data_IF_490839026910
#
_entry.id   IF_490839026910
#
_cell.length_a   1.000
_cell.length_b   1.000
_cell.length_c   1.000
_cell.angle_alpha   90.00
_cell.angle_beta   90.00
_cell.angle_gamma   90.00
#
_symmetry.space_group_name_H-M   'P 1'
#
loop_
_entity.id
_entity.type
_entity.pdbx_description
1 polymer ?
#
# COMPACT_ATOMS: atom_id res chain seq x y z
N UNK A 1 11.35 -46.77 -25.04
CA UNK A 1 10.17 -45.99 -25.18
C UNK A 1 10.05 -46.10 -23.22
N UNK A 2 10.03 -44.58 -23.37
CA UNK A 2 10.35 -44.11 -21.70
C UNK A 2 8.68 -43.26 -21.85
N UNK A 3 7.75 -43.61 -21.01
CA UNK A 3 6.38 -43.04 -20.57
C UNK A 3 6.72 -41.91 -19.66
N UNK A 4 6.76 -40.80 -19.98
CA UNK A 4 6.53 -39.44 -19.50
C UNK A 4 5.40 -39.49 -18.23
N UNK A 5 6.07 -39.26 -17.10
CA UNK A 5 4.48 -38.96 -16.12
C UNK A 5 4.41 -37.86 -16.40
N UNK A 6 2.90 -37.55 -16.49
CA UNK A 6 2.26 -36.23 -16.18
C UNK A 6 2.21 -35.96 -14.96
N UNK A 7 3.27 -34.41 -14.60
CA UNK A 7 3.17 -34.26 -13.09
C UNK A 7 1.36 -33.49 -13.07
N UNK A 8 0.40 -34.39 -12.05
CA UNK A 8 -0.50 -34.12 -11.74
C UNK A 8 -0.34 -32.96 -10.91
N UNK A 9 -0.68 -31.51 -11.48
CA UNK A 9 -1.14 -30.17 -11.38
C UNK A 9 -2.03 -30.46 -10.71
N UNK A 10 -2.09 -30.88 -8.96
CA UNK A 10 -3.41 -30.66 -8.20
C UNK A 10 -4.06 -29.02 -8.39
N UNK A 11 -5.30 -28.93 -8.38
CA UNK A 11 -5.51 -27.16 -8.57
C UNK A 11 -5.31 -27.31 -7.29
N UNK A 12 -4.38 -25.27 -7.02
CA UNK A 12 -4.36 -24.95 -5.91
C UNK A 12 -5.68 -24.64 -4.85
N UNK A 13 -5.89 -24.95 -3.84
CA UNK A 13 -7.05 -25.31 -2.77
C UNK A 13 -7.85 -24.16 -2.83
N UNK A 14 -9.33 -24.18 -3.63
CA UNK A 14 -10.15 -23.60 -3.31
C UNK A 14 -10.54 -22.84 -2.36
N UNK A 15 -10.09 -21.61 -2.05
CA UNK A 15 -10.79 -20.77 -0.78
C UNK A 15 -12.61 -20.25 -1.18
N UNK A 16 -13.47 -20.76 -0.34
CA UNK A 16 -14.68 -20.65 -1.06
C UNK A 16 -15.35 -20.07 -0.06
N UNK A 17 -15.56 -18.74 -0.42
CA UNK A 17 -16.13 -17.84 0.72
C UNK A 17 -17.46 -17.88 0.50
N UNK A 18 -18.35 -18.01 0.00
CA UNK A 18 -19.58 -18.03 -0.21
C UNK A 18 -19.74 -19.34 -1.05
N UNK A 19 -21.22 -19.95 -0.67
CA UNK A 19 -22.16 -21.11 -1.92
C UNK A 19 -23.22 -20.58 -1.68
N UNK A 20 -23.69 -20.06 -3.33
CA UNK A 20 -24.90 -19.57 -3.55
C UNK A 20 -24.83 -20.06 -5.10
N UNK A 21 -25.82 -19.94 -5.99
CA UNK A 21 -25.79 -19.79 -7.59
C UNK A 21 -25.41 -18.60 -8.48
N UNK A 22 -25.18 -17.58 -7.88
CA UNK A 22 -24.14 -16.81 -8.34
C UNK A 22 -23.09 -16.26 -8.25
N UNK A 23 -22.42 -17.76 -7.86
CA UNK A 23 -20.89 -17.78 -7.42
C UNK A 23 -20.02 -17.43 -8.68
N UNK A 24 -18.79 -16.66 -8.55
CA UNK A 24 -17.92 -16.42 -9.27
C UNK A 24 -16.51 -17.18 -8.44
N UNK A 25 -15.34 -16.80 -9.58
CA UNK A 25 -14.22 -17.45 -9.02
C UNK A 25 -13.14 -16.18 -9.17
N UNK A 26 -12.19 -15.69 -8.43
CA UNK A 26 -11.04 -14.87 -8.61
C UNK A 26 -9.66 -15.91 -8.66
N UNK A 27 -9.30 -15.64 -10.29
CA UNK A 27 -7.72 -16.12 -9.96
C UNK A 27 -6.91 -14.76 -10.09
N UNK A 28 -6.33 -15.09 -8.90
CA UNK A 28 -5.10 -13.98 -8.29
C UNK A 28 -3.46 -14.86 -8.44
N UNK A 29 -2.89 -14.44 -9.24
CA UNK A 29 -1.33 -14.92 -9.52
C UNK A 29 -0.47 -14.15 -7.96
N UNK A 30 0.22 -15.39 -7.66
CA UNK A 30 0.89 -15.29 -6.54
C UNK A 30 2.05 -14.87 -7.33
N UNK A 31 3.06 -14.04 -6.85
CA UNK A 31 4.56 -13.43 -7.03
C UNK A 31 5.26 -14.50 -6.87
N UNK A 32 5.13 -15.29 -5.91
CA UNK A 32 6.43 -16.58 -5.80
C UNK A 32 6.68 -18.03 -6.72
N UNK A 33 5.63 -17.76 -7.54
CA UNK A 33 5.30 -18.81 -8.75
C UNK A 33 4.23 -18.84 -9.94
N UNK A 34 4.22 -20.08 -10.09
CA UNK A 34 2.51 -20.05 -11.40
C UNK A 34 1.69 -20.09 -10.26
N UNK A 35 1.45 -20.03 -9.75
CA UNK A 35 0.64 -20.48 -8.67
C UNK A 35 -0.59 -19.56 -8.76
N UNK A 36 -1.67 -19.87 -8.95
CA UNK A 36 -2.64 -19.16 -8.85
C UNK A 36 -3.73 -19.68 -7.76
N UNK A 37 -4.00 -18.24 -6.79
CA UNK A 37 -4.99 -18.27 -6.00
C UNK A 37 -6.45 -18.35 -6.16
N UNK A 38 -7.02 -19.24 -6.29
CA UNK A 38 -8.53 -19.10 -6.85
C UNK A 38 -9.77 -18.76 -5.04
N UNK A 39 -10.10 -17.65 -5.43
CA UNK A 39 -11.66 -17.48 -4.58
C UNK A 39 -12.59 -17.66 -5.16
N UNK A 40 -13.27 -18.68 -4.34
CA UNK A 40 -15.27 -18.31 -4.97
C UNK A 40 -16.00 -17.42 -3.99
N UNK A 41 -16.29 -16.35 -4.80
CA UNK A 41 -17.33 -15.16 -4.35
C UNK A 41 -18.01 -15.28 -4.39
N UNK A 42 -19.64 -14.56 -4.06
CA UNK A 42 -20.58 -13.95 -4.76
C UNK A 42 -20.60 -13.10 -5.29
N UNK A 43 -20.97 -12.81 -6.67
CA UNK A 43 -21.14 -11.85 -7.59
C UNK A 43 -22.18 -10.63 -6.61
N UNK A 44 -23.07 -10.98 -6.52
CA UNK A 44 -24.20 -9.90 -5.77
C UNK A 44 -23.16 -9.23 -4.05
N UNK A 45 -22.89 -10.17 -3.63
CA UNK A 45 -21.84 -9.65 -2.25
C UNK A 45 -20.89 -7.93 -3.14
N UNK A 46 -19.92 -8.93 -4.40
CA UNK A 46 -18.94 -8.07 -4.95
C UNK A 46 -19.50 -6.95 -5.35
N UNK A 47 -20.72 -6.93 -6.39
CA UNK A 47 -21.24 -5.74 -6.59
C UNK A 47 -21.57 -5.00 -5.58
N UNK A 48 -22.26 -4.96 -4.66
CA UNK A 48 -23.13 -4.42 -3.30
C UNK A 48 -21.60 -3.25 -2.43
N UNK A 49 -20.76 -4.37 -2.38
CA UNK A 49 -19.72 -3.29 -1.41
C UNK A 49 -18.77 -2.73 -1.91
N UNK A 50 -18.92 -2.80 -3.29
CA UNK A 50 -17.57 -2.56 -4.07
C UNK A 50 -18.44 -1.27 -5.31
N UNK A 51 -18.22 -0.24 -5.83
CA UNK A 51 -19.25 0.71 -6.96
C UNK A 51 -17.54 -0.20 -8.13
N UNK A 52 -16.63 -0.47 -7.69
CA UNK A 52 -15.51 -1.02 -8.90
C UNK A 52 -15.76 -1.89 -9.17
N UNK A 53 -16.23 -3.13 -7.87
CA UNK A 53 -16.35 -4.09 -8.67
C UNK A 53 -17.60 -4.55 -9.66
N UNK A 54 -18.69 -3.40 -9.04
CA UNK A 54 -20.03 -3.56 -9.79
C UNK A 54 -19.71 -3.37 -11.17
N UNK A 55 -18.53 -2.07 -11.36
CA UNK A 55 -19.07 -1.54 -13.03
C UNK A 55 -18.05 -2.58 -13.65
N UNK A 56 -17.19 -3.66 -13.11
CA UNK A 56 -16.58 -4.79 -13.60
C UNK A 56 -17.60 -6.00 -14.04
N UNK A 57 -18.48 -6.31 -12.83
CA UNK A 57 -19.04 -7.28 -12.65
C UNK A 57 -20.78 -7.16 -13.18
N UNK A 58 -21.29 -6.10 -13.58
CA UNK A 58 -22.88 -5.48 -13.78
C UNK A 58 -22.52 -4.92 -15.12
N UNK A 59 -20.90 -4.77 -15.69
CA UNK A 59 -21.06 -3.46 -16.71
C UNK A 59 -21.12 -4.40 -18.26
N UNK A 60 -20.36 -3.34 -19.14
CA UNK A 60 -20.36 -3.61 -20.69
C UNK A 60 -18.73 -4.94 -20.79
N UNK A 61 -18.03 -5.21 -19.89
CA UNK A 61 -17.02 -5.76 -20.11
C UNK A 61 -17.07 -6.91 -20.04
N UNK A 62 -16.07 -7.58 -20.28
CA UNK A 62 -16.03 -9.40 -20.92
C UNK A 62 -16.44 -10.29 -19.16
N UNK A 63 -15.84 -9.58 -18.11
CA UNK A 63 -16.45 -10.01 -16.89
C UNK A 63 -17.66 -9.89 -16.34
N UNK A 64 -18.24 -9.11 -17.39
CA UNK A 64 -20.13 -8.63 -16.85
C UNK A 64 -20.58 -10.03 -17.53
N UNK A 65 -20.14 -11.07 -18.47
CA UNK A 65 -20.54 -12.21 -18.79
C UNK A 65 -20.83 -13.06 -17.61
N UNK A 66 -22.25 -13.42 -17.92
CA UNK A 66 -22.74 -14.86 -16.92
C UNK A 66 -22.45 -15.97 -16.96
N UNK A 67 -21.91 -16.25 -18.41
CA UNK A 67 -21.03 -17.62 -18.82
C UNK A 67 -19.31 -17.33 -18.43
N UNK A 68 -18.94 -16.14 -18.06
CA UNK A 68 -17.52 -15.71 -17.77
C UNK A 68 -17.59 -16.19 -16.05
N UNK A 69 -17.39 -17.08 -15.50
CA UNK A 69 -17.57 -17.14 -13.77
C UNK A 69 -15.64 -16.96 -13.15
N UNK A 70 -14.74 -17.36 -14.01
CA UNK A 70 -13.72 -17.21 -13.65
C UNK A 70 -13.09 -15.84 -13.83
N UNK A 71 -12.85 -15.14 -13.13
CA UNK A 71 -12.12 -12.98 -13.55
C UNK A 71 -10.54 -13.11 -12.72
N UNK A 72 -9.62 -13.10 -13.80
CA UNK A 72 -8.33 -12.94 -13.17
C UNK A 72 -8.24 -11.07 -12.65
N UNK A 73 -7.74 -11.26 -11.42
CA UNK A 73 -6.92 -10.21 -11.08
C UNK A 73 -5.47 -10.41 -10.76
N UNK A 74 -4.74 -10.49 -11.45
CA UNK A 74 -3.30 -10.96 -11.63
C UNK A 74 -2.59 -10.27 -10.37
N UNK A 75 -2.94 -8.93 -10.52
CA UNK A 75 -1.81 -7.89 -10.42
C UNK A 75 -2.11 -7.78 -9.03
N UNK A 76 -3.44 -7.82 -8.09
CA UNK A 76 -3.69 -8.13 -6.68
C UNK A 76 -3.06 -9.28 -5.59
N UNK A 77 -2.27 -8.63 -4.38
CA UNK A 77 -2.07 -9.33 -3.58
C UNK A 77 -2.68 -10.30 -3.40
N UNK A 78 -2.77 -11.62 -2.99
CA UNK A 78 -3.75 -12.89 -2.68
C UNK A 78 -4.13 -12.78 -1.42
N UNK A 79 -3.21 -12.43 -0.56
CA UNK A 79 -3.83 -12.63 0.74
C UNK A 79 -4.38 -10.80 1.35
N UNK A 80 -3.84 -10.13 1.22
CA UNK A 80 -4.61 -8.45 1.37
C UNK A 80 -5.95 -8.65 0.46
N UNK A 81 -6.25 -9.19 -0.89
CA UNK A 81 -7.28 -9.46 -1.11
C UNK A 81 -8.39 -10.49 -0.66
N UNK A 82 -7.88 -11.40 -0.34
CA UNK A 82 -8.67 -12.16 0.44
C UNK A 82 -8.92 -12.14 1.90
N UNK A 83 -8.07 -10.84 2.56
CA UNK A 83 -8.81 -10.63 3.61
C UNK A 83 -9.85 -9.38 3.43
N UNK A 84 -10.04 -8.87 2.64
CA UNK A 84 -10.93 -7.75 1.78
C UNK A 84 -11.92 -8.01 1.78
N UNK A 85 -12.06 -9.42 0.90
CA UNK A 85 -13.39 -10.78 0.77
C UNK A 85 -14.02 -11.19 1.84
N UNK A 86 -13.07 -11.67 2.80
CA UNK A 86 -13.39 -11.91 4.26
C UNK A 86 -14.53 -11.39 4.78
N UNK A 87 -14.15 -9.86 5.01
CA UNK A 87 -15.11 -8.57 5.51
C UNK A 87 -15.99 -9.29 4.73
N UNK A 88 -15.88 -8.87 2.93
CA UNK A 88 -17.06 -8.47 2.69
C UNK A 88 -18.04 -9.82 2.64
N UNK A 89 -17.45 -11.00 3.06
CA UNK A 89 -18.64 -12.28 2.44
C UNK A 89 -18.63 -12.60 4.64
N UNK A 90 -18.30 -11.68 5.58
CA UNK A 90 -18.75 -11.56 6.83
C UNK A 90 -18.09 -12.50 7.50
N UNK A 91 -16.87 -12.91 7.20
CA UNK A 91 -16.22 -14.40 7.52
C UNK A 91 -15.33 -13.91 8.56
N UNK A 92 -15.79 -12.62 9.59
CA UNK A 92 -14.73 -11.71 10.69
C UNK A 92 -14.40 -12.67 11.68
N UNK A 93 -14.18 -14.04 11.82
CA UNK A 93 -13.34 -15.21 12.54
C UNK A 93 -11.87 -14.99 11.44
N UNK A 94 -11.66 -15.09 10.63
CA UNK A 94 -11.44 -15.54 9.65
C UNK A 94 -10.01 -14.03 9.01
N UNK A 95 -10.22 -13.04 9.37
CA UNK A 95 -9.46 -12.04 9.55
C UNK A 95 -8.69 -11.27 10.50
N UNK A 96 -7.54 -11.34 9.92
CA UNK A 96 -6.11 -11.33 10.46
C UNK A 96 -6.74 -10.13 12.02
N UNK A 97 -5.95 -9.86 13.11
CA UNK A 97 -6.41 -9.52 14.22
C UNK A 97 -4.74 -8.77 14.74
N UNK A 98 -4.04 -8.87 13.90
CA UNK A 98 -2.61 -8.41 13.93
C UNK A 98 -1.52 -8.46 12.08
N UNK A 99 -1.08 -7.51 12.08
CA UNK A 99 -0.83 -7.66 10.72
C UNK A 99 0.63 -6.55 10.70
N UNK A 100 1.39 -7.23 9.69
CA UNK A 100 2.70 -6.67 9.80
C UNK A 100 2.22 -4.78 8.78
N UNK A 101 3.48 -4.12 8.70
CA UNK A 101 3.36 -2.62 8.10
C UNK A 101 3.10 -3.36 6.73
N UNK A 102 3.95 -3.93 6.18
CA UNK A 102 3.68 -4.34 4.71
C UNK A 102 2.50 -5.04 4.42
N UNK A 103 2.08 -6.11 5.09
CA UNK A 103 0.54 -6.50 4.82
C UNK A 103 -0.74 -5.23 4.94
N UNK A 104 -0.14 -4.70 6.23
CA UNK A 104 -0.97 -3.44 6.00
C UNK A 104 -1.45 -2.57 4.68
N UNK A 105 0.03 -1.98 4.31
CA UNK A 105 0.19 -1.21 3.19
C UNK A 105 -0.23 -1.87 1.50
N UNK A 106 -0.42 -3.16 1.79
CA UNK A 106 -0.93 -4.21 0.61
C UNK A 106 -2.34 -4.14 0.53
N UNK A 107 -3.03 -4.26 1.83
CA UNK A 107 -4.77 -3.79 2.69
C UNK A 107 -5.35 -2.76 1.82
N UNK A 108 -4.32 -1.96 2.07
CA UNK A 108 -4.72 -0.68 1.77
C UNK A 108 -4.78 0.05 0.47
N UNK A 109 -3.94 -0.56 -0.13
CA UNK A 109 -3.73 -0.40 -1.86
C UNK A 109 -5.16 -1.66 -2.36
N UNK A 110 -5.25 -2.82 -1.65
CA UNK A 110 -7.11 -3.38 -2.44
C UNK A 110 -8.28 -2.69 -2.28
N UNK A 111 -7.86 -1.43 -1.02
CA UNK A 111 -8.97 -1.13 -0.90
C UNK A 111 -9.31 0.39 -1.64
N UNK A 112 -7.88 1.24 -1.84
CA UNK A 112 -7.96 2.08 -2.67
C UNK A 112 -8.60 1.75 -3.82
N UNK A 113 -7.66 0.92 -4.68
CA UNK A 113 -8.21 0.00 -6.11
C UNK A 113 -9.78 -0.26 -6.03
N UNK A 114 -10.11 -0.93 -5.38
CA UNK A 114 -11.70 -1.59 -5.60
C UNK A 114 -12.49 -0.74 -4.56
N UNK A 115 -12.50 0.63 -3.98
CA UNK A 115 -13.03 1.34 -3.04
C UNK A 115 -13.69 0.74 -1.87
N UNK A 116 -12.95 0.34 -1.21
CA UNK A 116 -13.62 -0.85 0.13
C UNK A 116 -12.94 -0.47 1.46
N UNK A 117 -12.51 0.86 1.13
CA UNK A 117 -12.17 1.41 2.96
C UNK A 117 -13.01 1.53 3.60
N UNK A 118 -14.59 1.98 3.56
CA UNK A 118 -15.71 2.24 4.15
C UNK A 118 -16.00 0.92 4.83
N UNK A 119 -15.57 -0.26 4.41
CA UNK A 119 -16.36 -1.81 4.62
C UNK A 119 -15.29 -2.16 5.71
N UNK A 120 -14.12 -2.03 5.33
CA UNK A 120 -13.06 -2.36 6.71
C UNK A 120 -12.89 -1.49 7.31
N UNK A 121 -13.17 -0.34 7.23
CA UNK A 121 -13.06 0.75 8.55
C UNK A 121 -13.34 0.32 10.23
N UNK A 122 -13.77 -1.03 10.73
CA UNK A 122 -14.25 -1.90 12.12
C UNK A 122 -12.77 -2.44 12.29
N UNK A 123 -12.15 -2.73 11.17
CA UNK A 123 -10.82 -3.28 10.97
C UNK A 123 -9.38 -2.87 11.22
N UNK A 124 -9.43 -1.29 10.50
CA UNK A 124 -8.38 -0.48 10.05
C UNK A 124 -8.10 -0.23 11.29
N UNK A 125 -8.84 0.13 12.46
CA UNK A 125 -8.73 0.85 13.64
C UNK A 125 -7.67 -0.20 14.69
N UNK A 126 -7.99 -1.79 14.30
CA UNK A 126 -7.34 -2.39 15.19
C UNK A 126 -5.86 -2.63 14.95
N UNK A 127 -6.08 -2.56 13.28
CA UNK A 127 -4.57 -2.98 12.31
C UNK A 127 -3.67 -1.98 12.86
N UNK A 128 -4.82 -0.80 12.54
CA UNK A 128 -3.51 1.04 13.25
C UNK A 128 -3.13 0.84 14.14
N UNK A 129 -3.59 0.88 15.11
CA UNK A 129 -3.17 0.65 17.02
C UNK A 129 -1.89 0.85 17.32
N UNK A 130 -0.78 -0.53 16.95
CA UNK A 130 -0.02 -1.01 17.29
C UNK A 130 1.21 0.28 16.24
N UNK A 131 0.47 0.80 15.47
CA UNK A 131 1.50 1.59 14.80
C UNK A 131 1.38 3.45 15.37
N UNK A 132 0.14 3.41 15.60
CA UNK A 132 0.34 5.30 16.01
C UNK A 132 -0.21 5.13 17.47
N UNK A 133 0.06 4.16 18.38
CA UNK A 133 -0.19 4.17 19.47
C UNK A 133 1.47 4.02 20.41
N UNK A 134 1.31 5.01 21.22
CA UNK A 134 2.89 4.52 21.89
C UNK A 134 3.23 3.49 22.84
N UNK A 135 3.64 2.00 22.41
CA UNK A 135 3.64 0.96 23.27
C UNK A 135 4.55 0.80 23.79
N UNK A 136 4.52 -0.03 25.27
CA UNK A 136 5.31 0.47 26.50
C UNK A 136 7.06 1.39 26.51
N UNK A 137 6.29 2.69 27.00
CA UNK A 137 7.08 3.75 27.14
C UNK A 137 8.09 4.05 26.23
N UNK A 138 7.96 3.89 25.10
CA UNK A 138 9.07 4.34 23.91
C UNK A 138 8.29 5.72 23.55
N UNK A 139 9.51 6.70 23.69
CA UNK A 139 9.14 7.75 23.49
C UNK A 139 8.57 8.40 22.21
N UNK A 140 8.09 7.44 21.32
CA UNK A 140 8.10 7.47 19.93
C UNK A 140 7.24 6.24 19.34
N UNK A 141 5.83 6.70 18.86
CA UNK A 141 5.10 6.05 17.82
C UNK A 141 5.65 5.31 16.84
N UNK A 142 5.36 4.27 16.16
CA UNK A 142 6.39 3.01 15.48
C UNK A 142 6.28 3.23 14.12
N UNK A 143 5.24 3.92 13.87
CA UNK A 143 5.32 4.31 12.13
C UNK A 143 6.44 6.09 12.11
N UNK A 144 6.51 6.50 13.29
CA UNK A 144 7.41 7.30 13.18
C UNK A 144 9.92 6.66 13.14
N UNK A 145 9.53 5.33 13.26
CA UNK A 145 10.97 4.85 13.53
C UNK A 145 11.18 4.35 12.07
N UNK A 146 12.40 4.41 11.81
CA UNK A 146 13.18 4.18 10.40
C UNK A 146 12.65 2.79 9.81
N UNK A 147 12.77 2.62 8.96
CA UNK A 147 12.19 1.38 8.67
C UNK A 147 10.46 1.56 8.08
N UNK A 148 9.63 2.43 8.60
CA UNK A 148 7.94 2.10 8.37
C UNK A 148 7.39 3.57 7.81
N UNK A 149 8.22 4.00 6.57
CA UNK A 149 8.14 4.87 5.58
C UNK A 149 7.02 5.07 4.62
N UNK A 150 6.69 3.47 4.49
CA UNK A 150 5.49 2.95 4.12
C UNK A 150 3.59 3.30 4.80
N UNK A 151 4.00 3.38 6.12
CA UNK A 151 2.93 3.88 6.96
C UNK A 151 2.28 5.36 6.27
N UNK A 152 3.10 6.20 5.56
CA UNK A 152 2.70 7.33 4.74
C UNK A 152 1.24 6.40 4.07
N UNK A 153 1.29 5.70 3.02
CA UNK A 153 0.15 5.07 1.93
C UNK A 153 -1.11 4.60 3.13
N UNK A 154 -0.72 4.30 4.29
CA UNK A 154 -1.86 3.39 5.07
C UNK A 154 -2.48 4.65 5.14
N UNK A 155 -1.70 5.92 5.84
CA UNK A 155 -2.09 7.23 6.80
C UNK A 155 -3.05 7.82 5.21
N UNK A 156 -2.77 7.63 3.85
CA UNK A 156 -3.34 8.54 2.74
C UNK A 156 -4.66 8.00 2.59
N UNK A 157 -4.53 6.61 2.64
CA UNK A 157 -5.75 5.62 2.22
C UNK A 157 -6.70 5.43 3.24
N UNK A 158 -6.36 5.64 4.31
CA UNK A 158 -7.55 5.42 5.61
C UNK A 158 -7.79 6.56 5.92
N UNK A 159 -7.09 7.85 5.57
CA UNK A 159 -7.35 9.28 6.51
C UNK A 159 -6.68 9.56 7.61
N UNK A 160 -5.47 9.41 7.65
CA UNK A 160 -4.68 9.20 9.27
C UNK A 160 -4.26 10.70 8.92
N UNK A 161 -4.74 12.17 8.58
CA UNK A 161 -4.15 13.08 8.52
C UNK A 161 -3.26 13.67 9.40
N UNK A 162 -3.40 13.31 10.75
CA UNK A 162 -2.25 13.63 11.87
C UNK A 162 -0.75 13.06 11.43
N UNK A 163 -0.43 11.49 11.35
CA UNK A 163 0.40 10.65 11.52
C UNK A 163 1.13 11.03 10.12
N UNK A 164 0.26 11.00 8.87
CA UNK A 164 0.23 11.52 7.67
C UNK A 164 1.62 12.43 7.61
N UNK A 165 0.76 13.86 7.97
CA UNK A 165 1.78 15.02 8.49
C UNK A 165 2.63 14.86 9.11
N UNK A 166 3.09 14.33 10.32
CA UNK A 166 3.91 13.71 11.29
C UNK A 166 4.94 13.24 10.38
N UNK A 167 5.10 12.18 9.61
CA UNK A 167 5.83 11.37 8.79
C UNK A 167 6.12 12.08 7.69
N UNK A 168 5.87 12.77 6.65
CA UNK A 168 5.98 13.45 6.06
C UNK A 168 7.29 14.66 6.93
N UNK A 169 6.94 15.15 7.74
CA UNK A 169 7.71 16.49 8.34
C UNK A 169 8.84 15.53 8.55
N UNK A 170 8.83 14.17 9.47
CA UNK A 170 10.19 13.59 9.53
C UNK A 170 10.66 13.59 8.32
N UNK A 171 10.48 12.72 7.15
CA UNK A 171 10.95 12.72 5.78
C UNK A 171 11.53 13.74 5.30
N UNK A 172 10.86 15.13 5.80
CA UNK A 172 11.54 16.49 4.68
C UNK A 172 13.05 16.39 4.92
N UNK A 173 12.80 16.21 7.14
CA UNK A 173 14.64 16.76 7.09
C UNK A 173 15.64 15.44 7.24
N UNK A 174 14.92 14.39 6.98
CA UNK A 174 15.58 12.99 7.13
C UNK A 174 16.32 12.75 5.42
N UNK A 175 15.34 12.87 4.39
CA UNK A 175 15.82 12.87 3.28
C UNK A 175 17.04 13.31 2.45
N UNK A 176 17.97 12.21 2.43
CA UNK A 176 19.32 13.05 1.70
C UNK A 176 19.01 12.19 -0.02
N UNK A 177 19.85 13.37 -0.23
CA UNK A 177 20.01 12.90 -2.20
C UNK A 177 21.48 12.35 -2.58
N UNK A 178 21.44 11.32 -3.23
CA UNK A 178 23.20 11.39 -3.82
C UNK A 178 23.73 11.99 -4.99
N UNK A 179 24.35 11.45 -5.52
CA UNK A 179 24.94 12.90 -6.51
C UNK A 179 24.31 12.44 -8.05
N UNK A 180 23.82 11.62 -8.01
CA UNK A 180 22.85 10.68 -9.18
C UNK A 180 21.42 11.28 -8.92
N UNK A 181 20.83 12.27 -7.80
CA UNK A 181 19.55 12.63 -7.87
C UNK A 181 18.28 11.58 -6.91
N UNK A 182 19.26 10.37 -6.58
CA UNK A 182 18.22 9.37 -5.75
C UNK A 182 17.64 9.71 -4.23
N UNK A 183 16.81 9.63 -3.81
CA UNK A 183 16.82 10.08 -2.32
C UNK A 183 16.66 8.92 -1.36
N UNK A 184 17.46 9.25 -0.59
CA UNK A 184 17.67 8.04 0.84
C UNK A 184 17.39 8.39 2.15
N UNK A 185 16.74 7.58 2.99
CA UNK A 185 16.80 7.90 4.20
C UNK A 185 18.19 7.50 4.83
N UNK A 186 18.38 8.26 6.13
CA UNK A 186 19.84 7.75 6.52
C UNK A 186 19.90 6.59 7.12
N UNK A 187 18.90 5.77 7.30
CA UNK A 187 18.58 4.44 8.19
C UNK A 187 18.73 2.80 7.07
N UNK A 188 18.95 3.03 6.06
CA UNK A 188 19.55 1.53 5.03
C UNK A 188 18.57 0.94 4.82
N UNK A 189 16.92 1.10 4.57
CA UNK A 189 16.59 0.51 3.71
C UNK A 189 16.66 1.08 2.21
N UNK A 190 17.48 0.08 1.32
CA UNK A 190 17.36 1.06 0.21
C UNK A 190 16.59 1.85 -0.73
N UNK A 191 16.78 1.60 -2.07
CA UNK A 191 15.93 2.69 -3.14
C UNK A 191 14.37 2.06 -3.09
N UNK A 192 13.97 0.82 -2.30
CA UNK A 192 12.99 0.06 -1.94
C UNK A 192 11.49 0.98 -1.87
N UNK A 193 12.03 1.75 -0.48
CA UNK A 193 10.93 2.73 0.56
C UNK A 193 10.38 3.79 -0.50
N UNK A 194 11.43 4.36 -0.89
CA UNK A 194 10.78 5.84 -1.76
C UNK A 194 10.32 5.31 -2.99
N UNK A 195 11.16 4.14 -3.28
CA UNK A 195 10.06 3.83 -4.67
C UNK A 195 8.52 3.32 -4.51
N UNK A 196 8.33 2.31 -3.23
CA UNK A 196 7.08 2.44 -3.02
C UNK A 196 5.83 3.99 -3.00
N UNK A 197 6.50 4.44 -2.32
CA UNK A 197 5.91 5.87 -2.40
C UNK A 197 5.75 6.50 -3.39
N UNK A 198 6.73 6.38 -4.41
CA UNK A 198 6.64 7.41 -5.71
C UNK A 198 5.83 6.64 -6.64
N UNK A 199 5.42 5.13 -6.25
CA UNK A 199 4.49 3.97 -7.20
C UNK A 199 2.79 4.20 -6.83
N UNK A 200 2.88 4.47 -5.90
CA UNK A 200 1.24 4.66 -5.03
C UNK A 200 0.83 6.23 -4.85
N UNK A 201 1.37 7.14 -4.90
CA UNK A 201 1.34 8.36 -3.67
C UNK A 201 0.91 8.93 -5.37
N UNK A 202 -0.45 10.44 -5.18
CA UNK A 202 -0.03 11.29 -6.00
C UNK A 202 0.50 12.26 -6.67
N UNK A 203 1.21 12.40 -7.80
CA UNK A 203 2.26 12.58 -8.66
C UNK A 203 2.29 14.07 -7.66
N UNK A 204 1.37 14.69 -7.20
CA UNK A 204 1.34 16.34 -6.68
C UNK A 204 1.89 16.35 -5.24
N UNK A 205 1.39 14.52 -4.33
CA UNK A 205 1.97 14.68 -3.01
C UNK A 205 3.79 14.17 -3.15
N UNK A 206 4.22 13.67 -4.12
CA UNK A 206 5.52 13.01 -4.00
C UNK A 206 6.57 14.42 -4.64
N UNK A 207 5.86 15.06 -5.68
CA UNK A 207 5.98 16.42 -6.30
C UNK A 207 6.53 17.20 -5.09
N UNK A 208 5.48 17.47 -3.92
CA UNK A 208 5.70 18.35 -2.87
C UNK A 208 7.00 17.88 -1.87
N UNK A 209 6.85 16.62 -1.37
CA UNK A 209 7.43 16.09 -0.96
C UNK A 209 9.49 16.29 -1.37
N UNK A 210 9.51 15.78 -2.31
CA UNK A 210 10.90 15.78 -3.23
C UNK A 210 10.97 16.93 -3.44
N UNK A 211 10.61 17.99 -3.92
CA UNK A 211 10.73 19.56 -4.02
C UNK A 211 11.17 20.13 -2.91
N UNK A 212 10.63 19.83 -1.71
CA UNK A 212 10.63 20.91 -0.63
C UNK A 212 11.67 20.45 0.34
N UNK A 213 12.41 19.19 0.15
CA UNK A 213 13.69 18.49 0.43
C UNK A 213 14.93 19.59 -0.50
N UNK A 214 14.21 19.68 -1.93
CA UNK A 214 15.55 20.05 -2.60
C UNK A 214 15.63 21.60 -2.42
N UNK A 215 14.25 22.32 -1.85
CA UNK A 215 13.99 23.74 -1.58
C UNK A 215 14.86 23.89 -0.34
N UNK A 216 14.75 23.01 0.78
CA UNK A 216 15.92 23.21 1.83
C UNK A 216 17.38 23.01 1.84
N UNK A 217 17.89 22.04 0.82
CA UNK A 217 18.87 22.22 0.53
C UNK A 217 19.50 23.21 -0.21
N UNK A 218 19.01 23.80 -1.12
CA UNK A 218 18.96 24.78 -1.89
C UNK A 218 19.39 26.34 -0.45
N UNK A 219 18.37 26.57 0.03
CA UNK A 219 18.42 27.41 1.48
C UNK A 219 19.70 27.60 2.45
N UNK A 220 20.41 26.06 2.41
CA UNK A 220 21.15 25.58 3.44
C UNK A 220 22.23 26.23 2.62
N UNK A 221 22.26 25.63 1.54
CA UNK A 221 23.68 25.56 0.62
C UNK A 221 24.08 27.01 0.44
N UNK A 222 22.84 27.82 0.03
CA UNK A 222 22.85 29.64 -0.08
C UNK A 222 23.55 29.93 1.35
N UNK A 223 23.14 29.46 1.96
CA UNK A 223 22.84 30.25 3.87
C UNK A 223 24.36 29.68 3.69
N UNK A 224 24.78 28.96 3.96
CA UNK A 224 26.32 28.07 4.43
C UNK A 224 27.67 29.17 2.90
N UNK A 225 27.14 29.28 1.89
CA UNK A 225 28.23 29.84 1.23
C UNK A 225 28.46 32.34 1.72
N UNK A 226 26.87 32.29 2.04
CA UNK A 226 26.77 33.75 2.59
C UNK A 226 27.43 34.15 3.72
N UNK A 227 28.13 33.04 4.75
CA UNK A 227 28.69 32.94 5.97
C UNK A 227 29.75 32.99 5.84
N UNK A 228 30.29 32.57 4.45
CA UNK A 228 31.90 32.52 3.98
C UNK A 228 32.35 33.93 2.72
N UNK A 229 31.61 34.71 2.83
CA UNK A 229 31.88 36.19 2.44
C UNK A 229 32.24 37.04 3.87
N UNK A 230 33.69 36.90 4.19
CA UNK A 230 34.03 38.13 4.71
C UNK A 230 33.81 39.40 4.08
N UNK A 231 33.50 40.15 5.28
CA UNK A 231 33.29 41.67 4.95
C UNK A 231 34.12 42.11 4.66
N UNK A 232 34.39 42.61 3.46
CA UNK A 232 35.57 43.73 2.84
C UNK A 232 34.53 44.92 2.59
N UNK A 233 35.08 45.49 3.42
CA UNK A 233 34.46 47.18 3.30
C UNK A 233 33.44 47.79 3.46
N UNK A 234 32.72 48.25 4.56
CA UNK A 234 32.46 49.66 4.78
C UNK A 234 33.06 50.54 5.24
N UNK A 235 33.64 51.12 5.20
CA UNK A 235 34.73 52.37 6.28
C UNK A 235 35.41 53.67 5.30
N UNK A 236 34.52 54.19 5.45
CA UNK A 236 35.22 55.84 4.43
C UNK A 236 34.56 56.26 3.65
N UNK A 237 33.37 57.32 3.43
CA UNK A 237 33.25 58.47 2.88
C UNK A 237 32.25 57.77 1.68
#
# INVERSE_FOLDING_TARGET
MTESAAETFSPPPLTALYAADDNITLLVKREDGPTICRYTVSRTVMCIVSPVWRAMLAGRFKEANVQNRDIPLIDDDPEALLTVLRIAHHRSYEVPKALTLSQLVNIATICDKYDTVAMCRPYIGIWATPYIETVNHSQQALYLSPGNESWLWCAWVFGYQETFSKLVNKLRVEISTDKEGSCYTPSGSGPNQLTLLKANMPSDVTGEILMLSLWHRYWSFVTSFYLLIPLIFIVFC
#
